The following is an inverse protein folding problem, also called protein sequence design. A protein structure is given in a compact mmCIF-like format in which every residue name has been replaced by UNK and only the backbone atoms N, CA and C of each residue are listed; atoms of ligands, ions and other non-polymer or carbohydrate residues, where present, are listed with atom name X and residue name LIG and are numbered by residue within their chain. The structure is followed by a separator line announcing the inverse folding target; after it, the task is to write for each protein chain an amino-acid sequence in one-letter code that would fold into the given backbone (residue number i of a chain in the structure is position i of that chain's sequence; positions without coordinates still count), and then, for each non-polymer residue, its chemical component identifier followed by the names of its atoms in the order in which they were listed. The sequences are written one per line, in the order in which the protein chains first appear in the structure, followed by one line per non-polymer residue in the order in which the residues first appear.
data_IF_803462173079
#
_entry.id   IF_803462173079
#
_cell.length_a   1.000
_cell.length_b   1.000
_cell.length_c   1.000
_cell.angle_alpha   90.00
_cell.angle_beta   90.00
_cell.angle_gamma   90.00
#
_symmetry.space_group_name_H-M   'P 1'
#
loop_
_entity.id
_entity.type
_entity.pdbx_description
1 polymer ?
#
# COMPACT_ATOMS: atom_id res chain seq x y z
N UNK A 1 13.14 -11.88 -24.98
CA UNK A 1 12.44 -13.24 -24.95
C UNK A 1 10.68 -12.83 -24.75
N UNK A 2 10.01 -13.20 -26.29
CA UNK A 2 8.82 -13.40 -26.34
C UNK A 2 8.22 -14.51 -26.56
N UNK A 3 6.89 -14.46 -25.70
CA UNK A 3 6.12 -15.41 -25.57
C UNK A 3 4.75 -14.96 -26.39
N UNK A 4 4.13 -15.07 -27.52
CA UNK A 4 2.64 -14.41 -28.05
C UNK A 4 1.84 -15.80 -27.99
N UNK A 5 2.03 -16.57 -27.96
CA UNK A 5 1.46 -18.62 -27.30
C UNK A 5 1.50 -18.60 -26.50
N UNK A 6 0.98 -19.88 -26.41
CA UNK A 6 2.23 -20.90 -25.22
C UNK A 6 3.78 -20.93 -24.89
N UNK A 7 3.99 -20.81 -23.75
CA UNK A 7 5.63 -20.75 -23.85
C UNK A 7 6.21 -21.07 -22.47
N UNK A 8 7.00 -21.88 -22.19
CA UNK A 8 7.81 -22.28 -21.16
C UNK A 8 9.21 -21.22 -21.11
N UNK A 9 9.55 -20.60 -19.65
CA UNK A 9 10.85 -20.07 -19.43
C UNK A 9 11.82 -21.34 -18.65
N UNK A 10 12.71 -21.65 -18.96
CA UNK A 10 13.29 -22.31 -18.01
C UNK A 10 14.07 -21.38 -16.80
N UNK A 11 14.75 -22.29 -16.06
CA UNK A 11 14.97 -21.39 -14.73
C UNK A 11 16.63 -21.00 -15.46
N UNK A 12 17.21 -19.80 -14.91
CA UNK A 12 18.36 -19.34 -15.63
C UNK A 12 18.53 -17.83 -15.54
N UNK A 13 19.69 -17.58 -16.21
CA UNK A 13 19.97 -16.33 -16.57
C UNK A 13 19.92 -15.44 -18.05
N UNK A 14 19.14 -14.18 -17.66
CA UNK A 14 18.37 -13.69 -19.15
C UNK A 14 19.06 -12.01 -19.47
N UNK A 15 19.92 -12.16 -20.26
CA UNK A 15 20.43 -10.68 -20.65
C UNK A 15 19.51 -9.71 -21.58
N UNK A 16 18.26 -10.21 -21.07
CA UNK A 16 17.34 -9.71 -21.87
C UNK A 16 15.67 -9.33 -21.27
N UNK A 17 14.85 -9.01 -21.63
CA UNK A 17 13.42 -8.71 -21.08
C UNK A 17 12.55 -9.76 -21.32
N UNK A 18 11.60 -10.76 -20.34
CA UNK A 18 11.00 -11.33 -21.00
C UNK A 18 9.24 -10.85 -21.18
N UNK A 19 9.09 -11.11 -22.73
CA UNK A 19 8.12 -10.39 -22.62
C UNK A 19 6.83 -11.52 -23.12
N UNK A 20 5.51 -11.54 -22.04
CA UNK A 20 4.51 -12.38 -22.41
C UNK A 20 3.24 -11.58 -23.12
N UNK A 21 2.90 -12.46 -23.99
CA UNK A 21 1.46 -11.61 -24.38
C UNK A 21 0.39 -12.72 -24.20
N UNK A 22 0.63 -13.96 -24.27
CA UNK A 22 -0.11 -15.02 -24.72
C UNK A 22 -0.03 -15.67 -22.93
N UNK A 23 0.48 -17.11 -23.17
CA UNK A 23 0.21 -17.62 -21.87
C UNK A 23 1.64 -18.23 -21.27
N UNK A 24 2.61 -17.85 -20.37
CA UNK A 24 3.55 -18.20 -19.94
C UNK A 24 4.03 -18.50 -18.88
N UNK A 25 4.93 -19.58 -18.24
CA UNK A 25 5.14 -20.03 -17.41
C UNK A 25 7.03 -19.83 -17.28
N UNK A 26 6.82 -19.85 -16.31
CA UNK A 26 8.83 -19.47 -15.56
C UNK A 26 8.79 -20.92 -14.49
N UNK A 27 9.87 -21.79 -14.97
CA UNK A 27 9.97 -22.83 -14.53
C UNK A 27 11.14 -22.55 -13.40
N UNK A 28 11.25 -21.89 -12.23
CA UNK A 28 12.19 -22.13 -11.31
C UNK A 28 12.60 -20.52 -11.31
N UNK A 29 14.17 -20.37 -10.55
CA UNK A 29 14.52 -19.16 -10.19
C UNK A 29 15.17 -18.73 -11.61
N UNK A 30 14.63 -16.96 -12.04
CA UNK A 30 14.85 -16.54 -12.96
C UNK A 30 15.79 -14.77 -12.55
N UNK A 31 16.80 -14.99 -13.27
CA UNK A 31 17.33 -13.39 -13.25
C UNK A 31 17.01 -13.15 -14.76
N UNK A 32 16.76 -12.11 -14.95
CA UNK A 32 16.23 -11.12 -16.28
C UNK A 32 16.73 -9.44 -16.25
N UNK A 33 16.46 -9.00 -17.53
CA UNK A 33 16.57 -7.47 -17.36
C UNK A 33 15.38 -6.83 -16.52
N UNK A 34 13.96 -7.30 -17.12
CA UNK A 34 12.63 -7.14 -16.71
C UNK A 34 11.53 -8.25 -17.55
N UNK A 35 10.34 -7.93 -16.74
CA UNK A 35 9.43 -8.84 -17.42
C UNK A 35 8.11 -8.09 -17.24
N UNK A 36 7.82 -8.08 -18.65
CA UNK A 36 6.14 -7.41 -19.38
C UNK A 36 5.22 -8.41 -19.25
N UNK A 37 4.11 -8.59 -18.88
CA UNK A 37 2.86 -9.91 -18.93
C UNK A 37 2.26 -8.59 -19.33
N UNK A 38 1.12 -9.12 -20.43
CA UNK A 38 -0.31 -8.57 -20.87
C UNK A 38 -1.55 -9.68 -20.75
N UNK A 39 -0.46 -10.89 -20.87
CA UNK A 39 -1.46 -12.38 -21.21
C UNK A 39 -1.69 -12.85 -19.37
N UNK A 40 -1.27 -14.36 -19.60
CA UNK A 40 -1.53 -14.64 -18.56
C UNK A 40 0.15 -15.18 -18.01
N UNK A 41 0.33 -15.32 -16.99
CA UNK A 41 1.63 -15.85 -16.35
C UNK A 41 1.71 -16.50 -14.75
N UNK A 42 2.46 -17.63 -14.76
CA UNK A 42 2.77 -18.19 -13.90
C UNK A 42 4.38 -18.40 -13.33
N UNK A 43 4.93 -17.94 -12.52
CA UNK A 43 6.48 -18.19 -11.92
C UNK A 43 6.54 -19.27 -10.84
N UNK A 44 7.20 -20.22 -10.69
CA UNK A 44 7.52 -21.18 -9.95
C UNK A 44 8.02 -20.46 -8.54
N UNK A 45 9.42 -19.94 -9.17
CA UNK A 45 10.96 -19.68 -8.55
C UNK A 45 10.60 -17.88 -8.64
N UNK A 46 12.19 -17.98 -7.56
CA UNK A 46 12.49 -16.19 -7.36
C UNK A 46 12.27 -15.52 -8.67
N UNK A 47 11.70 -14.54 -8.71
CA UNK A 47 12.29 -13.69 -9.77
C UNK A 47 13.16 -12.27 -9.31
N UNK A 48 14.38 -12.42 -10.13
CA UNK A 48 15.18 -11.09 -10.01
C UNK A 48 15.31 -10.37 -11.12
N UNK A 49 14.78 -8.89 -11.41
CA UNK A 49 14.88 -8.13 -12.26
C UNK A 49 15.68 -6.92 -12.21
N UNK A 50 16.86 -6.76 -13.14
CA UNK A 50 17.92 -5.48 -13.09
C UNK A 50 17.01 -4.08 -13.41
N UNK A 51 16.06 -3.97 -14.34
CA UNK A 51 14.72 -3.13 -14.49
C UNK A 51 13.67 -3.58 -13.35
N UNK A 52 12.05 -3.66 -14.69
CA UNK A 52 11.10 -3.51 -14.30
C UNK A 52 10.27 -4.63 -14.59
N UNK A 53 9.45 -5.11 -13.09
CA UNK A 53 7.87 -5.96 -13.66
C UNK A 53 6.95 -5.06 -14.03
N UNK A 54 6.49 -5.50 -15.25
CA UNK A 54 5.60 -4.91 -15.57
C UNK A 54 4.27 -6.18 -15.64
N UNK A 55 2.85 -5.62 -15.00
CA UNK A 55 2.01 -6.99 -15.25
C UNK A 55 0.73 -5.87 -15.66
N UNK A 56 -0.28 -6.43 -17.10
CA UNK A 56 -0.94 -6.00 -17.41
C UNK A 56 -2.70 -7.08 -17.37
N UNK A 57 -2.01 -8.01 -17.46
CA UNK A 57 -2.88 -9.35 -17.76
C UNK A 57 -3.19 -9.43 -15.99
N UNK A 58 -3.22 -11.26 -16.02
CA UNK A 58 -3.49 -12.09 -14.68
C UNK A 58 -1.34 -12.95 -14.49
N UNK A 59 -1.30 -12.37 -12.98
CA UNK A 59 0.35 -13.20 -12.70
C UNK A 59 -0.07 -13.78 -11.51
N UNK A 60 0.72 -14.84 -11.23
CA UNK A 60 0.95 -15.55 -10.11
C UNK A 60 2.69 -16.00 -10.14
N UNK A 61 2.74 -15.30 -8.78
CA UNK A 61 4.09 -15.54 -8.45
C UNK A 61 4.12 -16.44 -7.11
N UNK A 62 4.85 -17.77 -7.07
CA UNK A 62 4.88 -18.55 -6.10
C UNK A 62 5.89 -18.35 -5.20
N UNK A 63 6.82 -17.51 -5.38
CA UNK A 63 8.21 -16.61 -4.80
C UNK A 63 8.12 -15.39 -4.89
N UNK A 64 9.52 -15.31 -4.23
CA UNK A 64 10.01 -13.45 -4.06
C UNK A 64 10.00 -12.68 -5.29
N UNK A 65 9.58 -11.46 -5.47
CA UNK A 65 9.73 -10.26 -6.46
C UNK A 65 10.92 -9.61 -6.49
N UNK A 66 12.00 -9.39 -6.27
CA UNK A 66 13.36 -8.44 -6.72
C UNK A 66 13.15 -7.64 -7.68
N UNK A 67 13.28 -6.30 -8.07
CA UNK A 67 12.84 -5.67 -9.27
C UNK A 67 13.60 -3.99 -8.78
N UNK A 68 13.57 -3.17 -9.95
CA UNK A 68 14.00 -1.79 -9.94
C UNK A 68 12.54 -0.99 -9.43
N UNK A 69 11.48 -1.67 -10.26
CA UNK A 69 10.09 -1.28 -9.82
C UNK A 69 9.03 -2.34 -10.24
N UNK A 70 7.88 -2.32 -9.58
CA UNK A 70 6.93 -3.01 -10.10
C UNK A 70 5.44 -2.44 -10.16
N UNK A 71 4.98 -2.67 -11.52
CA UNK A 71 3.25 -1.96 -11.62
C UNK A 71 2.89 -3.05 -11.87
N UNK A 72 1.67 -3.25 -11.57
CA UNK A 72 0.73 -3.71 -11.68
C UNK A 72 -1.24 -2.92 -11.94
N UNK A 73 -1.52 -3.27 -13.40
CA UNK A 73 -2.65 -2.84 -13.80
C UNK A 73 -4.23 -3.91 -13.81
N UNK A 74 -3.46 -5.42 -14.02
CA UNK A 74 -4.65 -6.33 -13.78
C UNK A 74 -4.47 -6.66 -12.63
N UNK A 75 -4.76 -8.35 -12.41
CA UNK A 75 -4.93 -9.10 -11.39
C UNK A 75 -3.63 -9.91 -10.90
N UNK A 76 -2.83 -9.70 -9.75
CA UNK A 76 -1.88 -10.50 -9.55
C UNK A 76 -1.56 -10.93 -8.00
N UNK A 77 -1.33 -12.23 -8.10
CA UNK A 77 -1.05 -12.63 -6.42
C UNK A 77 0.61 -13.16 -6.53
N UNK A 78 1.57 -12.95 -5.40
CA UNK A 78 2.60 -13.18 -4.88
C UNK A 78 2.56 -13.53 -3.42
N UNK A 79 3.09 -14.71 -3.76
CA UNK A 79 2.93 -15.93 -2.74
C UNK A 79 4.23 -15.28 -1.28
N UNK A 80 5.06 -14.93 -1.44
CA UNK A 80 6.21 -14.46 -0.77
C UNK A 80 6.35 -12.59 -0.90
N UNK A 81 7.63 -12.43 -1.00
CA UNK A 81 7.77 -11.09 -0.55
C UNK A 81 7.82 -10.26 -1.77
N UNK A 82 7.57 -8.76 -1.65
CA UNK A 82 8.35 -7.90 -3.29
C UNK A 82 8.73 -6.86 -2.81
N UNK A 83 10.15 -6.34 -3.32
CA UNK A 83 11.27 -6.07 -3.43
C UNK A 83 11.49 -5.09 -4.57
N UNK A 84 11.28 -3.97 -4.44
CA UNK A 84 11.49 -3.04 -5.24
C UNK A 84 12.54 -1.72 -4.56
N UNK A 85 13.68 -1.73 -5.27
CA UNK A 85 14.22 -0.53 -4.92
C UNK A 85 14.06 1.13 -5.24
N UNK A 86 12.80 1.03 -6.36
CA UNK A 86 12.31 2.55 -6.74
C UNK A 86 10.55 2.14 -6.36
N UNK A 87 9.78 1.94 -6.97
CA UNK A 87 8.25 1.94 -7.06
C UNK A 87 7.50 0.41 -7.33
N UNK A 88 6.84 0.37 -6.02
CA UNK A 88 5.50 -0.49 -6.27
C UNK A 88 4.02 0.13 -6.94
N UNK A 89 3.78 0.00 -7.99
CA UNK A 89 2.40 0.85 -8.10
C UNK A 89 1.65 -0.31 -8.82
N UNK A 90 0.30 -0.03 -8.44
CA UNK A 90 -0.83 -0.71 -8.17
C UNK A 90 -2.57 -0.18 -8.89
N UNK A 91 -2.52 -0.13 -9.63
CA UNK A 91 -4.18 0.22 -10.64
C UNK A 91 -4.97 -0.84 -10.44
N UNK A 92 -4.77 -2.30 -10.23
CA UNK A 92 -5.69 -3.42 -10.19
C UNK A 92 -5.57 -3.85 -9.37
N UNK A 93 -5.54 -5.69 -8.67
CA UNK A 93 -6.28 -5.68 -7.71
C UNK A 93 -4.84 -6.95 -7.25
N UNK A 94 -4.17 -6.55 -6.70
CA UNK A 94 -2.56 -7.34 -5.94
C UNK A 94 -2.88 -8.12 -4.73
N UNK A 95 -2.56 -9.55 -4.62
CA UNK A 95 -2.51 -9.86 -3.23
C UNK A 95 -0.93 -10.61 -3.02
N UNK A 96 -0.52 -10.30 -2.07
CA UNK A 96 0.44 -9.95 -1.52
C UNK A 96 1.08 -11.18 -0.51
N UNK A 97 1.61 -12.35 -0.27
CA UNK A 97 1.62 -13.00 1.39
C UNK A 97 2.24 -12.54 2.19
N UNK A 98 3.33 -12.25 1.71
CA UNK A 98 4.75 -11.85 2.84
C UNK A 98 4.78 -10.13 2.67
N UNK A 99 5.76 -9.54 2.57
CA UNK A 99 5.91 -8.26 2.92
C UNK A 99 6.26 -7.38 1.39
N UNK A 100 6.38 -6.23 1.85
CA UNK A 100 6.65 -5.34 1.18
C UNK A 100 6.95 -3.55 1.21
N UNK A 101 8.81 -3.91 0.55
CA UNK A 101 9.37 -2.95 0.58
C UNK A 101 9.75 -2.45 -0.53
N UNK A 102 9.84 -1.11 -0.68
CA UNK A 102 10.00 0.23 -1.35
C UNK A 102 10.72 1.28 -1.22
N UNK A 103 11.30 2.44 -2.68
CA UNK A 103 10.70 3.86 -1.89
C UNK A 103 9.57 4.11 -2.22
N UNK A 104 8.87 4.31 -2.72
CA UNK A 104 7.30 4.41 -2.99
C UNK A 104 6.05 3.03 -3.63
N UNK A 105 5.13 3.01 -2.39
CA UNK A 105 4.23 2.38 -2.79
C UNK A 105 2.85 3.44 -3.28
N UNK A 106 2.41 3.18 -4.32
CA UNK A 106 1.68 3.39 -4.67
C UNK A 106 0.05 2.65 -5.14
N UNK A 107 -1.11 2.95 -4.53
CA UNK A 107 -2.31 2.12 -4.81
C UNK A 107 -3.56 2.63 -4.76
N UNK A 108 -4.34 2.57 -6.19
CA UNK A 108 -5.58 3.28 -6.81
C UNK A 108 -6.33 2.23 -6.82
N UNK A 109 -6.09 0.82 -6.71
CA UNK A 109 -6.94 -0.78 -6.90
C UNK A 109 -7.12 -1.33 -5.75
N UNK A 110 -6.67 -1.99 -5.34
CA UNK A 110 -6.72 -3.07 -4.02
C UNK A 110 -5.27 -3.74 -3.92
N UNK A 111 -5.01 -3.87 -2.93
CA UNK A 111 -3.74 -4.67 -2.32
C UNK A 111 -4.30 -5.02 -0.93
N UNK A 112 -3.96 -6.23 -0.46
CA UNK A 112 -3.46 -7.30 0.46
C UNK A 112 -2.08 -7.49 0.64
N UNK A 113 -1.98 -6.83 1.75
CA UNK A 113 0.02 -7.19 2.57
C UNK A 113 0.02 -8.38 3.45
N UNK A 114 -0.09 -9.21 3.47
CA UNK A 114 0.28 -10.56 4.44
C UNK A 114 0.89 -10.45 5.67
N UNK A 115 2.00 -9.41 5.19
CA UNK A 115 3.23 -9.21 6.17
C UNK A 115 3.24 -7.72 6.28
N UNK A 116 4.32 -7.09 5.97
CA UNK A 116 4.70 -5.85 6.66
C UNK A 116 5.12 -4.87 5.41
N UNK A 117 4.26 -3.73 4.87
CA UNK A 117 4.56 -2.83 3.83
C UNK A 117 5.80 -1.50 4.63
N UNK A 118 6.80 -1.39 4.00
CA UNK A 118 7.99 -0.47 4.32
C UNK A 118 8.70 0.66 3.14
N UNK A 119 8.05 1.33 3.30
CA UNK A 119 8.54 2.35 2.38
C UNK A 119 8.84 3.98 2.09
N UNK A 120 9.54 4.62 1.75
CA UNK A 120 10.04 6.34 2.18
C UNK A 120 8.38 6.82 2.31
N UNK A 121 7.61 6.69 1.04
CA UNK A 121 6.73 7.25 1.04
C UNK A 121 5.66 6.00 0.67
N UNK A 122 3.63 6.12 1.16
CA UNK A 122 2.87 5.12 0.84
C UNK A 122 2.21 6.00 0.64
N UNK A 123 1.26 6.09 -0.67
CA UNK A 123 0.15 6.61 -0.92
C UNK A 123 -1.25 5.74 -1.51
N UNK A 124 -2.08 5.85 -1.15
CA UNK A 124 -3.38 4.60 -1.24
C UNK A 124 -4.39 5.99 -1.66
N UNK A 125 -4.63 5.95 -2.63
CA UNK A 125 -6.71 5.91 -3.22
C UNK A 125 -7.37 5.32 -3.38
N UNK A 126 -7.41 3.93 -3.02
CA UNK A 126 -8.15 2.64 -2.94
C UNK A 126 -8.26 1.85 -2.06
N UNK A 127 -7.77 0.47 -1.97
CA UNK A 127 -8.21 -0.04 -0.98
C UNK A 127 -6.97 -0.90 -0.59
N UNK A 128 -6.29 -0.98 0.87
CA UNK A 128 -5.18 -1.53 1.32
C UNK A 128 -5.85 -2.39 2.55
N UNK A 129 -5.21 -3.40 2.36
CA UNK A 129 -5.14 -4.40 3.61
C UNK A 129 -3.50 -4.95 3.87
N UNK A 130 -3.19 -4.32 5.39
CA UNK A 130 -1.88 -4.87 5.75
C UNK A 130 -1.79 -5.76 7.39
N UNK A 131 -1.75 -6.71 7.13
CA UNK A 131 -1.73 -7.52 8.35
C UNK A 131 -0.50 -7.19 9.58
N UNK A 132 0.33 -6.39 8.60
CA UNK A 132 1.66 -6.11 9.83
C UNK A 132 1.23 -4.32 10.21
N UNK A 133 2.98 -3.81 10.24
CA UNK A 133 3.23 -2.61 10.24
C UNK A 133 2.90 -2.03 9.08
N UNK A 134 2.37 -0.89 8.68
CA UNK A 134 2.57 -0.27 7.44
C UNK A 134 3.64 1.22 8.02
N UNK A 135 4.56 1.14 7.35
CA UNK A 135 5.31 2.06 7.63
C UNK A 135 6.15 3.02 6.60
N UNK A 136 6.10 3.99 7.19
CA UNK A 136 6.89 4.96 6.08
C UNK A 136 6.94 6.57 6.27
N UNK A 137 8.12 7.42 5.69
CA UNK A 137 8.34 8.34 6.21
C UNK A 137 6.96 9.16 6.07
N UNK A 138 6.27 9.37 4.90
CA UNK A 138 4.80 9.91 4.62
C UNK A 138 3.83 8.86 4.18
N UNK A 139 3.11 8.79 5.63
CA UNK A 139 1.82 7.68 4.83
C UNK A 139 0.20 8.60 4.37
N UNK A 140 0.18 8.46 3.31
CA UNK A 140 -1.31 9.17 2.57
C UNK A 140 -2.63 8.33 2.05
N UNK A 141 -3.70 8.17 3.15
CA UNK A 141 -4.62 7.18 2.76
C UNK A 141 -5.94 8.75 2.49
N UNK A 142 -6.29 8.19 0.84
CA UNK A 142 -7.72 8.90 0.37
C UNK A 142 -8.70 7.57 0.31
N UNK A 143 -10.14 7.48 0.74
CA UNK A 143 -10.62 7.46 1.16
C UNK A 143 -11.58 7.76 -0.30
N UNK A 144 -11.49 7.15 -1.30
CA UNK A 144 -12.01 7.63 -2.59
C UNK A 144 -12.91 6.41 -2.68
N UNK A 145 -14.35 6.20 -2.40
CA UNK A 145 -15.22 5.14 -2.59
C UNK A 145 -16.07 5.23 -1.46
N UNK A 146 -17.25 4.35 -1.70
CA UNK A 146 -18.70 3.99 -1.27
C UNK A 146 -18.16 2.64 -0.38
N UNK A 147 -18.16 2.75 1.13
CA UNK A 147 -17.96 1.53 1.74
C UNK A 147 -16.42 0.65 1.39
N UNK A 148 -15.51 1.38 1.33
CA UNK A 148 -14.42 0.86 1.25
C UNK A 148 -13.92 0.46 2.79
N UNK A 149 -13.70 -0.33 2.62
CA UNK A 149 -12.63 -0.54 4.62
C UNK A 149 -11.32 -1.00 4.29
N UNK A 150 -10.63 -0.73 4.50
CA UNK A 150 -9.25 -0.69 4.98
C UNK A 150 -9.15 -1.06 6.28
N UNK A 151 -8.10 -2.32 6.39
CA UNK A 151 -7.66 -3.03 7.94
C UNK A 151 -6.14 -3.14 7.83
N UNK A 152 -5.67 -1.88 8.75
CA UNK A 152 -4.30 -2.48 8.70
C UNK A 152 -3.62 -2.61 10.72
N UNK A 153 -2.77 -3.81 10.28
CA UNK A 153 -2.34 -3.96 12.04
C UNK A 153 -1.83 -2.78 12.79
N UNK A 154 -0.92 -2.19 12.24
CA UNK A 154 -0.34 -1.06 12.44
C UNK A 154 0.09 0.04 11.77
N UNK A 155 0.12 1.62 12.15
CA UNK A 155 0.50 2.40 11.11
C UNK A 155 1.78 3.40 11.82
N UNK A 156 2.61 3.51 11.25
CA UNK A 156 3.96 4.06 11.55
C UNK A 156 4.35 5.32 10.48
N UNK A 157 5.22 6.44 10.67
CA UNK A 157 5.44 7.17 10.07
C UNK A 157 5.97 8.91 10.48
N UNK A 158 6.17 9.59 10.01
CA UNK A 158 7.07 10.70 10.00
C UNK A 158 5.55 11.83 10.05
N UNK A 159 5.02 11.97 8.79
CA UNK A 159 3.76 12.23 8.38
C UNK A 159 2.38 11.38 7.95
N UNK A 160 1.43 11.30 8.90
CA UNK A 160 0.37 10.48 8.55
C UNK A 160 -1.03 11.14 8.44
N UNK A 161 -1.44 11.00 7.41
CA UNK A 161 -2.82 11.68 6.45
C UNK A 161 -3.75 10.72 5.99
N UNK A 162 -4.98 10.67 6.61
CA UNK A 162 -6.19 9.86 6.08
C UNK A 162 -6.90 10.51 6.16
N UNK A 163 -7.50 10.52 4.86
CA UNK A 163 -9.21 11.81 4.55
C UNK A 163 -9.93 10.90 3.60
N UNK A 164 -11.05 11.75 4.11
CA UNK A 164 -12.45 10.96 3.26
C UNK A 164 -12.24 12.30 1.82
N UNK A 165 -11.54 13.23 1.27
CA UNK A 165 -11.74 14.03 0.79
C UNK A 165 -11.74 13.48 -0.76
N UNK A 166 -12.48 13.92 -1.74
CA UNK A 166 -12.11 13.85 -3.03
C UNK A 166 -11.67 14.28 -3.71
N UNK A 167 -11.34 16.03 -3.68
CA UNK A 167 -10.45 17.49 -4.17
C UNK A 167 -9.64 17.65 -3.76
N UNK A 168 -8.12 16.78 -3.29
CA UNK A 168 -7.18 16.69 -3.42
C UNK A 168 -6.41 18.24 -2.57
N UNK A 169 -7.59 18.91 -1.85
CA UNK A 169 -6.88 20.18 -1.22
C UNK A 169 -6.32 19.67 -0.34
N UNK A 170 -4.63 20.56 0.04
CA UNK A 170 -3.68 19.96 1.20
C UNK A 170 -4.41 20.34 2.66
N UNK A 171 -4.23 19.29 3.66
CA UNK A 171 -4.32 19.65 5.00
C UNK A 171 -3.08 20.60 4.53
N UNK A 172 -2.66 21.65 4.69
CA UNK A 172 -1.57 22.46 5.39
C UNK A 172 -1.82 23.07 6.40
N UNK A 173 -1.07 22.75 7.44
CA UNK A 173 -1.12 23.72 8.56
C UNK A 173 -2.35 24.20 9.32
N UNK A 174 -2.65 23.37 10.43
CA UNK A 174 -3.65 24.00 11.77
C UNK A 174 -4.00 25.72 11.28
N UNK A 175 -4.71 25.83 11.23
CA UNK A 175 -6.61 25.68 11.35
C UNK A 175 -7.52 24.93 10.12
N UNK A 176 -7.67 23.78 10.66
CA UNK A 176 -8.31 23.16 9.34
C UNK A 176 -8.64 22.43 9.15
N UNK A 177 -9.72 21.82 10.06
CA UNK A 177 -10.62 20.89 9.81
C UNK A 177 -12.23 22.11 9.09
N UNK A 178 -11.33 22.51 7.67
CA UNK A 178 -12.71 23.19 6.91
C UNK A 178 -13.04 22.11 6.15
N UNK A 179 -14.08 21.47 6.67
CA UNK A 179 -15.27 20.76 5.83
C UNK A 179 -14.81 19.57 5.00
N UNK A 180 -15.24 18.59 5.60
CA UNK A 180 -14.94 17.08 5.23
C UNK A 180 -16.31 16.86 4.97
N UNK A 181 -17.08 16.45 4.08
CA UNK A 181 -18.55 16.06 3.87
C UNK A 181 -18.59 14.75 3.03
N UNK A 182 -18.69 13.73 3.47
CA UNK A 182 -18.59 12.39 2.31
C UNK A 182 -18.85 11.38 2.93
N UNK A 183 -19.86 10.33 2.60
CA UNK A 183 -20.02 8.96 3.32
C UNK A 183 -18.97 8.10 2.43
N UNK A 184 -17.65 8.31 2.96
CA UNK A 184 -16.44 7.51 2.42
C UNK A 184 -16.30 6.63 2.86
N UNK A 185 -15.08 5.59 2.65
CA UNK A 185 -14.46 3.73 3.21
C UNK A 185 -14.50 4.63 5.01
N UNK A 186 -13.34 3.19 5.31
CA UNK A 186 -13.09 3.47 6.86
C UNK A 186 -11.75 2.62 7.10
N UNK A 187 -10.88 3.18 7.44
CA UNK A 187 -9.95 2.66 8.08
C UNK A 187 -9.51 2.14 9.36
N UNK A 188 -9.65 0.72 9.47
CA UNK A 188 -9.49 -0.07 11.13
C UNK A 188 -8.01 0.09 11.22
N UNK A 189 -7.81 0.71 12.41
CA UNK A 189 -6.07 -0.05 12.72
C UNK A 189 -6.36 -1.00 13.94
N UNK A 190 -5.35 -2.32 13.81
CA UNK A 190 -5.96 -2.90 15.17
C UNK A 190 -5.37 -2.47 16.13
N UNK A 191 -4.08 -1.91 16.43
CA UNK A 191 -3.04 -1.78 17.41
C UNK A 191 -2.64 0.13 17.79
N UNK A 192 -1.95 0.23 16.75
CA UNK A 192 -1.47 1.43 16.84
C UNK A 192 -1.29 2.27 15.64
N UNK A 193 -1.72 3.91 15.43
CA UNK A 193 -1.21 4.63 14.35
C UNK A 193 0.13 5.28 15.69
N UNK A 194 0.57 5.95 15.22
CA UNK A 194 2.42 6.36 15.56
C UNK A 194 3.01 7.38 14.95
N UNK A 195 3.01 8.77 14.42
CA UNK A 195 3.45 9.81 13.74
C UNK A 195 3.92 11.02 14.51
N UNK A 196 4.59 11.39 13.87
CA UNK A 196 5.32 13.05 14.25
C UNK A 196 4.07 14.05 13.72
N UNK A 197 3.42 13.74 12.57
CA UNK A 197 2.08 14.26 12.31
C UNK A 197 1.19 13.35 12.08
N UNK A 198 0.08 13.33 13.10
CA UNK A 198 -0.89 12.71 12.86
C UNK A 198 -2.52 13.69 12.47
N UNK A 199 -3.11 13.02 11.04
CA UNK A 199 -4.31 14.41 10.67
C UNK A 199 -4.87 13.10 10.25
N UNK A 200 -6.25 12.28 10.85
CA UNK A 200 -7.03 10.93 10.33
C UNK A 200 -8.37 11.44 10.44
N UNK A 201 -9.32 11.05 9.44
CA UNK A 201 -10.65 11.37 9.31
C UNK A 201 -10.93 9.83 9.28
N UNK A 202 -12.38 8.95 9.61
CA UNK A 202 -13.10 8.19 9.39
C UNK A 202 -12.39 6.60 9.78
N UNK A 203 -11.05 6.70 10.83
CA UNK A 203 -10.69 5.87 11.50
C UNK A 203 -10.77 5.54 12.78
N UNK A 204 -10.91 4.06 12.61
CA UNK A 204 -11.36 3.11 13.91
C UNK A 204 -9.79 2.94 14.62
N UNK A 205 -9.31 3.19 15.78
CA UNK A 205 -8.01 2.52 16.39
C UNK A 205 -8.02 2.58 17.61
N UNK A 206 -7.61 1.64 18.29
CA UNK A 206 -7.56 1.57 19.96
C UNK A 206 -6.48 2.56 20.46
N UNK A 207 -5.68 3.33 19.91
CA UNK A 207 -4.40 4.58 20.23
C UNK A 207 -3.63 5.31 18.95
N UNK A 208 -3.91 5.75 19.31
CA UNK A 208 -3.17 7.20 18.34
C UNK A 208 -2.09 7.93 19.53
N UNK A 209 -0.47 8.15 18.73
CA UNK A 209 0.59 8.52 19.19
C UNK A 209 0.61 9.64 18.44
N UNK A 210 1.39 10.82 18.60
CA UNK A 210 1.84 11.97 17.90
C UNK A 210 2.22 12.87 18.68
N UNK A 211 3.23 13.82 17.92
CA UNK A 211 4.16 15.51 18.24
C UNK A 211 2.69 16.31 18.24
N UNK A 212 2.24 15.90 16.92
CA UNK A 212 0.99 16.86 16.66
C UNK A 212 -0.25 16.15 16.01
N UNK A 213 -1.27 15.90 16.72
CA UNK A 213 -2.67 14.89 16.67
C UNK A 213 -4.17 15.67 16.01
N UNK A 214 -4.05 15.52 14.93
CA UNK A 214 -5.28 16.29 14.86
C UNK A 214 -6.95 14.70 14.47
N UNK A 215 -7.36 15.00 15.17
CA UNK A 215 -8.61 13.41 14.95
C UNK A 215 -9.80 14.35 14.08
N UNK A 216 -10.07 13.89 13.20
CA UNK A 216 -11.40 14.50 12.24
C UNK A 216 -12.54 13.82 12.28
N UNK A 217 -13.50 14.01 11.68
CA UNK A 217 -14.91 13.73 11.68
C UNK A 217 -14.91 11.56 11.51
N UNK A 218 -15.96 11.07 12.19
CA UNK A 218 -15.77 10.03 12.12
C UNK A 218 -15.14 9.21 12.45
N UNK A 219 -14.09 9.59 13.34
CA UNK A 219 -13.15 8.63 13.80
C UNK A 219 -13.84 8.21 15.06
N UNK A 220 -13.43 6.84 15.64
CA UNK A 220 -13.55 6.09 16.91
C UNK A 220 -12.12 5.53 17.27
N UNK A 221 -11.67 6.42 18.63
CA UNK A 221 -10.48 6.39 18.67
C UNK A 221 -10.48 5.87 20.53
N UNK A 222 -9.75 5.10 21.00
CA UNK A 222 -9.93 5.10 22.62
C UNK A 222 -8.87 5.71 23.92
N UNK A 223 -7.67 5.66 23.12
CA UNK A 223 -6.35 6.72 23.48
C UNK A 223 -5.71 7.49 22.42
N UNK A 224 -5.78 9.00 22.71
CA UNK A 224 -4.15 9.52 22.18
C UNK A 224 -3.68 9.91 22.64
N UNK A 225 -2.57 9.89 22.90
CA UNK A 225 -1.11 10.65 23.10
C UNK A 225 -0.92 11.62 22.28
N UNK A 226 -0.35 12.95 23.10
CA UNK A 226 0.48 13.94 22.48
C UNK A 226 1.31 14.37 22.72
N UNK A 227 2.16 15.02 22.32
CA UNK A 227 3.27 16.19 23.25
C UNK A 227 2.88 17.29 23.01
N UNK A 228 2.51 17.73 21.97
CA UNK A 228 2.50 19.63 21.70
C UNK A 228 1.30 19.78 21.44
N UNK A 229 0.91 19.81 20.48
CA UNK A 229 -1.10 20.02 19.91
C UNK A 229 -2.15 18.94 19.84
N UNK A 230 -2.80 19.10 19.83
CA UNK A 230 -4.15 18.11 19.77
C UNK A 230 -5.35 19.10 19.23
N UNK A 231 -6.28 18.69 18.27
CA UNK A 231 -7.47 19.06 17.82
C UNK A 231 -8.08 17.69 17.48
N UNK A 232 -9.12 18.14 17.98
CA UNK A 232 -10.81 17.15 17.69
C UNK A 232 -12.03 17.41 17.23
N UNK A 233 -12.21 16.98 16.38
CA UNK A 233 -13.49 17.27 15.65
C UNK A 233 -14.53 16.81 16.51
N UNK A 234 -15.81 17.71 16.92
CA UNK A 234 -16.64 17.40 17.60
C UNK A 234 -17.96 16.26 16.79
N UNK A 235 -17.50 15.61 16.39
CA UNK A 235 -18.28 14.25 15.43
C UNK A 235 -17.16 13.28 15.72
N UNK A 236 -16.18 13.60 16.25
CA UNK A 236 -15.33 12.58 17.01
C UNK A 236 -15.54 11.53 17.60
N UNK A 237 -15.36 10.25 18.09
CA UNK A 237 -15.05 9.77 19.27
C UNK A 237 -14.07 9.50 19.50
N UNK A 238 -13.60 10.05 20.65
CA UNK A 238 -12.08 10.05 21.65
C UNK A 238 -12.81 9.50 22.77
N UNK A 239 -12.00 8.31 23.61
CA UNK A 239 -11.86 7.70 24.82
C UNK A 239 -11.66 8.46 25.99
N UNK A 240 -10.21 8.76 25.50
CA UNK A 240 -8.98 9.43 26.61
C UNK A 240 -8.13 9.99 25.38
N UNK A 241 -7.87 11.29 25.79
CA UNK A 241 -6.57 11.89 25.74
C UNK A 241 -5.90 12.51 26.05
N UNK A 242 -4.64 12.51 26.05
CA UNK A 242 -3.54 13.38 27.39
C UNK A 242 -2.33 13.75 26.59
N UNK A 243 -1.91 14.77 27.52
CA UNK A 243 -0.16 15.35 26.88
C UNK A 243 0.84 14.43 27.70
N UNK A 244 1.95 13.99 26.98
CA UNK A 244 2.97 13.28 27.50
C UNK A 244 4.07 13.69 27.17
#
# INVERSE_FOLDING_TARGET
MIISGSGQVAAGEYNEKISISGSGRINGNVRCVGVSCSGSMRSVGNLECSENVSVSGSAHFEKSITADNVSVSGSVRIDEDVKAKGSVKISGSVKIGGSVKCSLLSCSGSVDIGGEGEAEEIRVSGRINCVGLLNAEKVTVRLDGFNITSRIGSIGGGEIMISNDRKGERISRLPLLKRLVGNGGTVCVDELIEGDVVAIESVKSPKVVGRVVAIGADCEIDLVQYSEEIEIDPNAKVGKYEKV
#
